data_IF_785260935996
#
_entry.id   IF_785260935996
#
_cell.length_a   1.000
_cell.length_b   1.000
_cell.length_c   1.000
_cell.angle_alpha   90.00
_cell.angle_beta   90.00
_cell.angle_gamma   90.00
#
_symmetry.space_group_name_H-M   'P 1'
#
loop_
_entity.id
_entity.type
_entity.pdbx_description
1 polymer ?
#
# COMPACT_ATOMS: atom_id res chain seq x y z
N UNK A 1 -12.78 10.29 15.48
CA UNK A 1 -12.04 10.64 14.05
C UNK A 1 -11.85 9.45 13.27
N UNK A 2 -12.48 9.81 12.07
CA UNK A 2 -12.73 8.74 10.81
C UNK A 2 -11.71 8.32 10.48
N UNK A 3 -10.61 7.26 10.16
CA UNK A 3 -9.44 6.87 9.80
C UNK A 3 -10.15 6.35 8.38
N UNK A 4 -9.48 6.87 7.43
CA UNK A 4 -9.67 6.01 6.09
C UNK A 4 -8.34 5.83 5.97
N UNK A 5 -8.56 4.60 4.99
CA UNK A 5 -7.42 3.20 4.68
C UNK A 5 -7.42 3.72 3.12
N UNK A 6 -6.18 4.50 2.81
CA UNK A 6 -5.84 3.93 1.60
C UNK A 6 -4.87 3.44 1.08
N UNK A 7 -5.10 2.50 -0.25
CA UNK A 7 -4.15 1.44 -0.71
C UNK A 7 -4.06 1.68 -2.07
N UNK A 8 -2.75 1.76 -2.32
CA UNK A 8 -1.79 2.78 -3.52
C UNK A 8 -1.16 1.18 -3.93
N UNK A 9 -1.38 1.03 -5.40
CA UNK A 9 -0.86 -0.11 -5.98
C UNK A 9 -0.48 0.08 -6.97
N UNK A 10 0.60 0.33 -8.31
CA UNK A 10 0.58 0.09 -9.80
C UNK A 10 0.23 1.73 -10.06
N UNK A 11 -0.12 2.62 -9.21
CA UNK A 11 -0.13 4.10 -9.64
C UNK A 11 -2.25 3.55 -9.55
N UNK A 12 -2.80 3.31 -9.24
CA UNK A 12 -4.36 3.05 -8.66
C UNK A 12 -4.18 3.35 -7.21
N UNK A 13 -5.21 4.21 -6.84
CA UNK A 13 -5.66 4.42 -5.76
C UNK A 13 -6.89 4.55 -5.56
N UNK A 14 -7.27 3.45 -3.95
CA UNK A 14 -8.35 3.06 -3.61
C UNK A 14 -8.74 4.03 -2.10
N UNK A 15 -9.90 4.33 -1.81
CA UNK A 15 -9.78 4.99 -0.48
C UNK A 15 -10.87 4.10 0.31
N UNK A 16 -10.69 3.33 1.27
CA UNK A 16 -11.35 2.50 2.24
C UNK A 16 -11.81 3.20 3.24
N UNK A 17 -12.63 3.04 3.28
CA UNK A 17 -13.79 3.83 4.58
C UNK A 17 -13.73 3.09 5.79
N UNK A 18 -13.68 3.68 6.99
CA UNK A 18 -13.56 2.59 8.15
C UNK A 18 -14.95 1.54 8.11
N UNK A 19 -16.07 2.16 7.78
CA UNK A 19 -17.30 1.38 7.81
C UNK A 19 -17.16 0.12 6.87
N UNK A 20 -16.77 0.18 5.72
CA UNK A 20 -16.46 -0.70 4.88
C UNK A 20 -15.40 -1.61 5.40
N UNK A 21 -14.52 -1.29 5.78
CA UNK A 21 -13.16 -1.95 6.82
C UNK A 21 -13.83 -2.79 8.00
N UNK A 22 -14.92 -2.60 9.00
CA UNK A 22 -15.35 -3.30 9.81
C UNK A 22 -16.28 -3.80 9.31
N UNK A 23 -17.16 -3.54 8.36
CA UNK A 23 -17.93 -4.73 7.65
C UNK A 23 -17.23 -5.65 6.97
N UNK A 24 -16.37 -5.66 6.31
CA UNK A 24 -15.34 -6.77 5.90
C UNK A 24 -14.60 -7.67 7.01
N UNK A 25 -14.18 -6.63 8.32
CA UNK A 25 -13.41 -7.36 9.17
C UNK A 25 -14.17 -8.86 10.05
N UNK A 26 -15.78 -7.84 9.92
CA UNK A 26 -16.72 -8.66 10.60
C UNK A 26 -17.25 -10.19 9.71
N UNK A 27 -17.65 -10.24 8.49
CA UNK A 27 -17.42 -11.19 7.48
C UNK A 27 -16.19 -12.02 7.12
N UNK A 28 -15.11 -11.78 7.83
CA UNK A 28 -14.24 -12.63 7.66
C UNK A 28 -13.93 -13.19 8.90
N UNK A 29 -14.63 -12.47 9.65
CA UNK A 29 -14.15 -12.98 11.53
C UNK A 29 -13.02 -12.36 12.08
N UNK A 30 -12.42 -11.34 11.71
CA UNK A 30 -11.36 -10.69 12.26
C UNK A 30 -11.09 -9.26 12.77
N UNK A 31 -10.38 -8.85 13.52
CA UNK A 31 -10.23 -7.27 13.83
C UNK A 31 -10.26 -6.76 12.73
N UNK A 32 -10.31 -5.05 12.62
CA UNK A 32 -10.13 -4.16 11.90
C UNK A 32 -8.93 -4.06 11.94
N UNK A 33 -8.26 -4.23 12.80
CA UNK A 33 -6.37 -3.69 12.86
C UNK A 33 -5.95 -4.47 12.28
N UNK A 34 -6.26 -5.84 12.67
CA UNK A 34 -5.35 -6.97 12.27
C UNK A 34 -5.63 -6.89 10.34
N UNK A 35 -6.60 -6.66 9.55
CA UNK A 35 -6.60 -6.58 8.57
C UNK A 35 -6.15 -5.23 7.92
N UNK A 36 -6.08 -3.92 8.50
CA UNK A 36 -5.22 -3.07 8.16
C UNK A 36 -3.85 -3.48 8.59
N UNK A 37 -3.27 -4.15 8.99
CA UNK A 37 -2.00 -4.43 9.30
C UNK A 37 -1.76 -5.80 7.89
N UNK A 38 -2.53 -6.21 7.75
CA UNK A 38 -2.44 -7.40 6.73
C UNK A 38 -2.64 -6.88 5.55
N UNK A 39 -3.65 -5.61 5.18
CA UNK A 39 -3.28 -4.87 4.01
C UNK A 39 -2.11 -4.58 3.88
N UNK A 40 -1.87 -3.35 4.44
CA UNK A 40 -0.48 -2.56 4.73
C UNK A 40 0.90 -3.46 4.16
N UNK A 41 0.46 -4.46 4.93
CA UNK A 41 1.66 -5.52 4.36
C UNK A 41 1.65 -6.43 3.10
N UNK A 42 0.37 -6.35 2.52
CA UNK A 42 0.09 -6.83 1.04
C UNK A 42 0.80 -5.94 0.06
N UNK A 43 0.77 -4.58 0.49
CA UNK A 43 0.48 -3.23 -0.30
C UNK A 43 1.96 -2.35 -0.07
N UNK A 44 2.56 -3.05 1.17
CA UNK A 44 4.32 -1.97 1.23
C UNK A 44 5.51 -2.53 0.24
N UNK A 45 4.65 -4.13 -0.33
CA UNK A 45 5.44 -4.40 -1.52
C UNK A 45 5.94 -3.92 -2.83
N UNK A 46 4.99 -3.08 -2.64
CA UNK A 46 4.97 -3.08 -4.58
C UNK A 46 5.70 -1.67 -5.31
N UNK A 47 5.79 -0.51 -4.18
CA UNK A 47 6.09 0.64 -5.01
C UNK A 47 7.65 0.74 -4.86
N UNK A 48 8.02 0.37 -3.31
CA UNK A 48 9.34 1.42 -2.85
C UNK A 48 10.43 0.98 -3.00
N UNK A 49 10.59 -0.40 -3.70
CA UNK A 49 12.00 -0.92 -4.02
C UNK A 49 11.81 -0.60 -5.36
N UNK A 50 10.92 -0.84 -6.18
CA UNK A 50 10.80 -0.62 -7.67
C UNK A 50 11.58 0.68 -7.96
N UNK A 51 11.13 2.07 -8.07
CA UNK A 51 11.66 3.18 -8.41
C UNK A 51 12.69 3.86 -7.84
N UNK A 52 13.49 3.44 -6.48
CA UNK A 52 14.71 3.36 -5.90
C UNK A 52 15.67 3.13 -6.76
N UNK A 53 15.43 1.44 -7.12
CA UNK A 53 15.85 0.87 -7.80
C UNK A 53 16.34 1.44 -9.38
N UNK A 54 15.41 1.81 -9.67
CA UNK A 54 15.16 2.29 -11.44
C UNK A 54 15.85 3.81 -11.38
N UNK A 55 15.88 4.42 -10.38
CA UNK A 55 16.48 5.82 -9.96
C UNK A 55 18.11 5.93 -10.19
N UNK A 56 18.43 5.02 -9.26
CA UNK A 56 19.52 4.12 -9.21
C UNK A 56 20.52 4.13 -10.30
N UNK A 57 19.71 3.02 -10.95
CA UNK A 57 20.17 2.91 -11.94
C UNK A 57 20.21 3.84 -13.53
N UNK A 58 19.36 4.20 -13.75
CA UNK A 58 19.24 5.42 -14.28
C UNK A 58 20.48 6.78 -14.08
N UNK A 59 20.71 6.97 -12.87
CA UNK A 59 22.08 7.97 -12.15
C UNK A 59 23.27 7.22 -12.65
N UNK A 60 23.42 6.29 -12.39
CA UNK A 60 24.51 5.25 -12.52
C UNK A 60 24.97 5.35 -14.51
N UNK A 61 23.76 5.35 -15.22
CA UNK A 61 23.62 5.55 -16.76
C UNK A 61 24.47 6.81 -16.84
N UNK A 62 23.76 7.68 -16.19
CA UNK A 62 24.01 9.06 -16.73
C UNK A 62 25.21 9.74 -16.07
N UNK A 63 26.07 9.28 -15.16
CA UNK A 63 27.51 9.39 -14.55
C UNK A 63 28.69 8.47 -15.35
N UNK A 64 28.53 7.77 -15.99
CA UNK A 64 29.04 6.88 -16.70
C UNK A 64 29.46 6.91 -18.65
N UNK A 65 28.64 8.01 -19.02
CA UNK A 65 29.13 9.17 -20.07
C UNK A 65 29.74 9.96 -19.60
#
# INVERSE_FOLDING_TARGET
>A
MKQEMIISKDGETMIVSDENLIKVAALLGVTPESLRSTTAQLFKSADAVSLADALKSKIKQLKGK
#
